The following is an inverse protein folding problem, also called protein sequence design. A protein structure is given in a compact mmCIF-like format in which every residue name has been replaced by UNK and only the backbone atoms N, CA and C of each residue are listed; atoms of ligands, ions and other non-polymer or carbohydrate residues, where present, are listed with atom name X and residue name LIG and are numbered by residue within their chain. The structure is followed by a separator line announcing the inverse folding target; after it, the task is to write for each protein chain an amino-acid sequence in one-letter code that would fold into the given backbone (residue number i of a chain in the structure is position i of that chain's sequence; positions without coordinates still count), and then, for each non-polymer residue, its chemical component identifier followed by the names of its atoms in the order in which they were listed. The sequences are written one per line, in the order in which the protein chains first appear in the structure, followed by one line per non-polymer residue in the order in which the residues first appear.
data_IF_317896129613
#
_entry.id   IF_317896129613
#
_cell.length_a   1.000
_cell.length_b   1.000
_cell.length_c   1.000
_cell.angle_alpha   90.00
_cell.angle_beta   90.00
_cell.angle_gamma   90.00
#
_symmetry.space_group_name_H-M   'P 1'
#
loop_
_entity.id
_entity.type
_entity.pdbx_description
1 polymer ?
#
# COMPACT_ATOMS: atom_id res chain seq x y z
N UNK A 1 2.56 -8.69 7.26
CA UNK A 1 2.99 -7.67 8.35
C UNK A 1 2.89 -6.61 7.75
N UNK A 2 2.41 -5.73 8.06
CA UNK A 2 2.67 -4.26 8.11
C UNK A 2 3.71 -3.58 8.85
N UNK A 3 4.31 -2.77 8.02
CA UNK A 3 5.66 -2.27 8.89
C UNK A 3 5.50 -1.58 10.37
N UNK A 4 4.20 -1.64 10.74
CA UNK A 4 4.20 -0.58 11.87
C UNK A 4 3.13 -1.25 12.97
N UNK A 5 2.44 -2.87 12.75
CA UNK A 5 1.46 -3.34 12.92
C UNK A 5 0.23 -3.07 13.90
N UNK A 6 -0.38 -2.11 13.02
CA UNK A 6 -1.30 -0.89 12.71
C UNK A 6 -2.43 -2.03 12.60
N UNK A 7 -3.65 -2.03 13.55
CA UNK A 7 -5.22 -2.79 13.32
C UNK A 7 -5.88 -1.95 12.65
N UNK A 8 -6.95 -2.64 11.70
CA UNK A 8 -7.87 -1.15 10.76
C UNK A 8 -8.52 -0.69 11.99
N UNK A 9 -8.94 0.61 11.85
CA UNK A 9 -9.18 1.73 12.09
C UNK A 9 -8.27 2.20 13.43
N UNK A 10 -7.43 2.01 13.59
CA UNK A 10 -6.15 2.68 14.80
C UNK A 10 -5.65 4.05 14.10
N UNK A 11 -5.75 4.18 12.84
CA UNK A 11 -4.57 5.41 12.20
C UNK A 11 -6.14 6.31 12.20
N UNK A 12 -7.44 6.19 12.49
CA UNK A 12 -8.46 6.99 12.90
C UNK A 12 -8.70 6.95 13.94
N UNK A 13 -8.43 5.98 14.84
CA UNK A 13 -8.32 6.70 16.30
C UNK A 13 -7.31 7.76 16.76
N UNK A 14 -6.26 7.16 16.04
CA UNK A 14 -4.80 8.27 16.90
C UNK A 14 -5.30 9.79 16.10
N UNK A 15 -5.62 9.56 14.89
CA UNK A 15 -6.02 11.15 13.76
C UNK A 15 -7.12 12.05 14.86
N UNK A 16 -8.05 11.21 15.45
CA UNK A 16 -9.33 11.91 16.25
C UNK A 16 -8.90 12.27 17.56
N UNK A 17 -7.93 11.31 17.97
CA UNK A 17 -7.41 11.99 19.55
C UNK A 17 -6.59 12.89 19.34
N UNK A 18 -5.69 13.03 18.28
CA UNK A 18 -4.93 14.23 18.16
C UNK A 18 -6.07 15.43 17.56
N UNK A 19 -6.86 15.57 16.89
CA UNK A 19 -8.02 16.42 16.92
C UNK A 19 -8.79 16.87 17.59
N UNK A 20 -9.33 15.77 18.84
CA UNK A 20 -9.76 15.66 19.76
C UNK A 20 -9.52 16.87 20.86
N UNK A 21 -7.90 16.39 21.40
CA UNK A 21 -7.17 16.81 22.24
C UNK A 21 -7.26 15.31 23.03
N UNK A 22 -6.27 15.24 23.71
CA UNK A 22 -6.51 14.19 24.76
C UNK A 22 -7.54 14.15 25.84
N UNK A 23 -8.87 13.64 26.06
CA UNK A 23 -9.21 13.27 27.53
C UNK A 23 -8.38 12.97 28.55
N UNK A 24 -8.41 13.49 29.37
CA UNK A 24 -7.49 13.81 30.85
C UNK A 24 -7.87 12.64 31.53
N UNK A 25 -8.27 11.14 31.06
CA UNK A 25 -7.98 10.22 31.89
C UNK A 25 -7.21 9.52 32.82
N UNK A 26 -6.48 10.34 33.33
CA UNK A 26 -5.27 9.95 34.58
C UNK A 26 -5.22 8.40 34.36
N UNK A 27 -4.42 8.09 33.90
CA UNK A 27 -3.73 6.83 33.87
C UNK A 27 -3.31 6.08 32.80
N UNK A 28 -3.67 6.29 31.44
CA UNK A 28 -3.46 5.54 30.05
C UNK A 28 -2.90 6.37 29.27
N UNK A 29 -1.66 6.19 28.32
CA UNK A 29 -1.20 6.46 27.77
C UNK A 29 -1.77 7.03 26.61
N UNK A 30 -1.96 7.82 26.07
CA UNK A 30 -2.59 8.22 24.77
C UNK A 30 -1.89 7.59 23.85
N UNK A 31 -3.23 7.20 22.56
CA UNK A 31 -2.52 6.40 21.43
C UNK A 31 -1.50 7.45 20.48
N UNK A 32 -1.93 8.83 20.25
CA UNK A 32 -1.22 9.37 19.81
C UNK A 32 0.60 8.83 20.08
N UNK A 33 0.99 9.50 21.66
CA UNK A 33 1.91 9.18 22.22
C UNK A 33 2.34 7.86 22.11
N UNK A 34 1.74 6.80 22.15
CA UNK A 34 1.97 5.31 21.66
C UNK A 34 2.60 5.71 20.66
N UNK A 35 2.15 6.10 19.66
CA UNK A 35 2.33 5.77 17.96
C UNK A 35 3.58 6.92 17.80
N UNK A 36 3.92 7.71 18.78
CA UNK A 36 4.98 8.63 18.16
C UNK A 36 6.42 7.79 18.77
N UNK A 37 5.94 7.36 20.07
CA UNK A 37 6.69 6.59 20.39
C UNK A 37 7.25 5.17 19.77
N UNK A 38 6.11 4.84 18.90
CA UNK A 38 6.44 3.25 18.02
C UNK A 38 7.41 3.75 16.91
N UNK A 39 7.21 4.84 16.27
CA UNK A 39 7.91 5.59 15.10
C UNK A 39 9.51 5.76 15.86
N UNK A 40 9.47 6.55 16.82
CA UNK A 40 11.35 7.11 16.96
C UNK A 40 11.83 5.96 18.00
N UNK A 41 10.68 4.65 18.31
CA UNK A 41 11.49 3.34 18.60
C UNK A 41 11.98 2.73 17.29
N UNK A 42 11.57 3.04 15.73
CA UNK A 42 12.40 2.37 14.42
C UNK A 42 12.92 3.36 14.24
N UNK A 43 13.19 4.86 14.42
CA UNK A 43 14.20 5.65 14.07
C UNK A 43 16.09 5.18 14.98
N UNK A 44 15.41 5.28 16.51
CA UNK A 44 16.66 4.82 17.12
C UNK A 44 17.19 3.74 16.65
N UNK A 45 16.40 2.32 16.29
CA UNK A 45 16.98 1.20 16.06
C UNK A 45 18.11 1.39 15.25
N UNK A 46 17.31 1.79 14.06
CA UNK A 46 18.30 2.30 12.42
C UNK A 46 19.60 3.14 13.16
N UNK A 47 19.77 4.28 13.96
CA UNK A 47 20.90 4.86 14.58
C UNK A 47 21.38 4.10 15.39
N UNK A 48 21.02 2.84 15.42
CA UNK A 48 21.95 2.09 16.60
C UNK A 48 22.03 2.37 18.38
N UNK A 49 20.99 3.27 18.70
CA UNK A 49 20.65 3.61 19.88
C UNK A 49 19.69 2.57 20.54
N UNK A 50 19.95 1.46 20.39
CA UNK A 50 18.58 0.59 21.04
C UNK A 50 18.68 0.02 22.94
N UNK A 51 19.38 0.79 23.31
CA UNK A 51 20.18 0.83 24.53
C UNK A 51 19.34 0.45 25.77
N UNK A 52 17.87 1.04 25.25
CA UNK A 52 16.83 1.21 26.45
C UNK A 52 15.07 1.47 26.19
N UNK A 53 14.30 1.05 26.55
CA UNK A 53 12.97 0.97 26.16
C UNK A 53 11.87 2.58 26.25
N UNK A 54 11.82 2.72 25.36
CA UNK A 54 10.96 4.40 25.75
C UNK A 54 10.13 4.24 26.08
N UNK A 55 9.74 4.61 27.48
CA UNK A 55 8.70 4.52 28.42
C UNK A 55 8.22 6.38 28.78
N UNK A 56 6.45 6.55 28.36
CA UNK A 56 5.89 7.24 28.83
C UNK A 56 5.32 7.17 30.25
N UNK A 57 5.39 6.06 30.90
CA UNK A 57 4.59 5.49 32.12
C UNK A 57 5.38 6.22 33.75
N UNK A 58 6.75 6.27 33.60
CA UNK A 58 7.75 6.63 34.80
C UNK A 58 8.46 7.32 35.67
N UNK A 59 7.14 8.60 34.76
CA UNK A 59 7.76 10.33 35.24
C UNK A 59 9.49 10.79 34.48
N UNK A 60 10.05 9.61 34.26
CA UNK A 60 11.33 10.30 33.26
C UNK A 60 11.40 10.38 32.23
N UNK A 61 9.99 10.45 31.61
CA UNK A 61 9.56 10.95 29.91
C UNK A 61 10.76 10.62 29.01
N UNK A 62 11.28 9.49 28.87
CA UNK A 62 12.95 9.01 28.49
C UNK A 62 12.39 9.46 26.99
N UNK A 63 11.10 8.96 26.70
CA UNK A 63 10.68 9.24 24.81
C UNK A 63 11.02 11.00 24.50
N UNK A 64 10.55 11.84 25.27
CA UNK A 64 10.42 12.96 24.94
C UNK A 64 12.34 13.87 24.64
N UNK A 65 13.02 13.20 25.90
CA UNK A 65 14.35 13.04 25.82
C UNK A 65 15.12 12.84 24.57
N UNK A 66 14.31 11.35 23.59
CA UNK A 66 15.03 10.63 23.25
C UNK A 66 14.66 11.40 21.41
N UNK A 67 13.38 11.76 21.70
CA UNK A 67 12.07 12.79 20.82
C UNK A 67 13.37 14.07 20.29
N UNK A 68 13.75 14.60 21.30
CA UNK A 68 14.77 16.08 21.12
C UNK A 68 15.97 15.94 21.15
N UNK A 69 16.67 14.20 20.95
CA UNK A 69 17.52 14.13 20.55
C UNK A 69 17.60 13.89 18.82
N UNK A 70 16.38 13.27 18.65
CA UNK A 70 16.09 13.16 17.42
C UNK A 70 16.29 14.00 16.27
N UNK A 71 15.09 15.16 16.80
CA UNK A 71 14.69 16.63 16.17
C UNK A 71 16.20 17.06 16.17
N UNK A 72 17.27 17.41 17.38
CA UNK A 72 18.33 18.07 17.31
C UNK A 72 19.11 17.55 16.18
N UNK A 73 19.05 16.28 16.01
CA UNK A 73 20.31 15.59 15.31
C UNK A 73 19.82 15.45 13.53
N UNK A 74 18.84 15.54 13.23
CA UNK A 74 18.11 15.40 11.98
C UNK A 74 18.16 17.17 10.93
N UNK A 75 18.40 16.33 9.79
CA UNK A 75 18.90 17.52 8.66
C UNK A 75 17.45 18.01 8.50
N UNK A 76 16.54 17.45 8.62
CA UNK A 76 14.91 17.52 8.16
C UNK A 76 14.03 18.08 8.96
N UNK A 77 14.74 18.56 10.27
CA UNK A 77 14.24 19.06 11.93
C UNK A 77 13.81 20.93 11.02
N UNK A 78 12.62 21.31 10.74
CA UNK A 78 12.28 22.56 10.27
C UNK A 78 12.63 23.31 11.70
N UNK A 79 13.29 24.64 11.42
CA UNK A 79 12.67 25.69 12.48
C UNK A 79 11.55 25.96 13.66
N UNK A 80 10.64 24.84 13.38
CA UNK A 80 9.17 25.21 13.46
C UNK A 80 8.77 24.08 14.31
N UNK A 81 9.19 23.30 14.72
CA UNK A 81 9.27 22.01 15.30
C UNK A 81 9.45 22.21 17.05
N UNK A 82 8.59 21.96 18.12
CA UNK A 82 8.37 22.60 19.53
C UNK A 82 9.24 21.86 20.35
N UNK A 83 11.06 22.65 19.91
CA UNK A 83 11.64 21.89 20.63
C UNK A 83 11.87 22.20 22.29
N UNK A 84 11.45 23.25 22.61
CA UNK A 84 11.19 23.95 24.09
C UNK A 84 10.61 22.79 24.77
N UNK A 85 9.64 22.16 24.04
CA UNK A 85 8.58 21.56 24.92
C UNK A 85 9.20 20.16 25.05
N UNK A 86 9.86 19.52 24.58
CA UNK A 86 10.59 18.36 25.15
C UNK A 86 11.28 18.73 26.55
N UNK A 87 11.86 19.81 26.77
CA UNK A 87 12.25 20.41 27.64
C UNK A 87 11.27 19.91 29.05
N UNK A 88 10.60 20.55 28.87
CA UNK A 88 9.24 20.18 29.68
C UNK A 88 8.19 19.38 29.98
N UNK A 89 8.86 17.90 29.90
CA UNK A 89 8.09 16.83 29.94
C UNK A 89 6.63 16.66 29.73
N UNK A 90 5.89 15.40 29.64
CA UNK A 90 4.61 14.92 29.22
C UNK A 90 3.96 16.46 29.57
N UNK A 91 3.95 17.13 30.36
CA UNK A 91 3.21 18.17 30.49
C UNK A 91 3.13 19.19 28.87
N UNK A 92 4.62 19.97 28.92
CA UNK A 92 4.44 20.14 27.56
C UNK A 92 4.74 20.05 26.12
N UNK A 93 4.39 18.22 26.13
CA UNK A 93 3.64 17.69 24.68
C UNK A 93 2.10 17.62 25.09
N UNK A 94 1.34 17.95 26.19
CA UNK A 94 0.19 17.68 26.24
C UNK A 94 -0.04 19.24 25.87
N UNK A 95 0.67 20.30 26.21
CA UNK A 95 0.25 21.81 26.04
C UNK A 95 0.12 21.95 24.22
N UNK A 96 0.47 21.03 23.61
CA UNK A 96 0.96 21.20 22.39
C UNK A 96 -0.71 21.54 21.16
N UNK A 97 -0.66 22.57 20.74
CA UNK A 97 -1.89 22.50 19.95
C UNK A 97 -1.73 21.21 18.60
N UNK A 98 -3.13 21.12 18.52
CA UNK A 98 -3.24 19.60 17.44
C UNK A 98 -2.23 20.29 15.77
N UNK A 99 -1.78 21.62 15.62
CA UNK A 99 -1.31 22.11 14.28
C UNK A 99 0.78 21.08 14.60
N UNK A 100 1.20 21.85 15.95
CA UNK A 100 2.16 21.34 16.50
C UNK A 100 2.61 19.30 16.88
N UNK A 101 1.22 18.82 17.01
CA UNK A 101 1.47 17.68 17.08
C UNK A 101 1.29 16.80 15.87
N UNK A 102 0.75 17.42 14.75
CA UNK A 102 1.02 17.07 13.10
C UNK A 102 1.81 16.90 12.83
N UNK A 103 2.50 18.33 12.92
CA UNK A 103 4.07 18.90 12.52
C UNK A 103 5.14 17.72 13.21
N UNK A 104 4.77 16.85 14.14
CA UNK A 104 5.97 16.51 14.90
C UNK A 104 5.48 15.03 14.20
N UNK A 105 4.15 14.51 14.43
CA UNK A 105 3.63 13.44 13.65
C UNK A 105 4.43 13.30 11.88
N UNK A 106 4.52 14.36 11.36
CA UNK A 106 4.99 14.42 9.90
C UNK A 106 6.34 14.10 10.09
N UNK A 107 7.23 14.69 10.76
CA UNK A 107 8.63 14.81 10.42
C UNK A 107 9.00 13.28 11.38
N UNK A 108 8.34 12.75 12.38
CA UNK A 108 8.70 11.09 12.63
C UNK A 108 8.14 10.06 11.53
N UNK A 109 7.51 10.35 10.82
CA UNK A 109 6.79 9.46 9.66
C UNK A 109 8.39 9.66 8.17
N UNK A 110 8.34 10.73 8.33
CA UNK A 110 9.76 11.86 7.60
C UNK A 110 10.68 10.63 7.77
N UNK A 111 11.44 10.88 8.99
CA UNK A 111 12.67 10.59 9.31
C UNK A 111 12.17 8.59 9.05
N UNK A 112 11.46 7.94 9.77
CA UNK A 112 10.98 6.33 9.71
C UNK A 112 10.77 6.09 8.51
N UNK A 113 10.21 6.97 7.00
CA UNK A 113 10.99 6.57 6.01
C UNK A 113 11.98 6.67 5.06
N UNK A 114 13.10 6.93 5.97
CA UNK A 114 14.56 7.13 6.11
C UNK A 114 15.42 5.97 6.62
N UNK A 115 14.41 5.02 7.18
CA UNK A 115 14.84 4.06 7.53
C UNK A 115 15.13 2.67 7.12
N UNK A 116 16.65 2.04 7.00
CA UNK A 116 16.97 1.12 6.28
C UNK A 116 16.07 -0.24 6.42
N UNK A 117 14.79 -0.88 7.74
CA UNK A 117 13.58 -1.26 7.64
C UNK A 117 12.80 -1.51 6.82
N UNK A 118 12.48 0.49 7.19
CA UNK A 118 10.85 0.84 6.20
C UNK A 118 11.55 0.74 4.53
N UNK A 119 12.42 1.24 4.15
CA UNK A 119 13.12 1.70 2.60
C UNK A 119 13.49 0.09 2.08
N UNK A 120 13.90 -1.06 2.66
CA UNK A 120 13.91 -2.54 2.28
C UNK A 120 12.54 -3.13 2.26
N UNK A 121 11.44 -2.44 3.38
CA UNK A 121 10.43 -3.76 3.44
C UNK A 121 9.57 -2.94 1.92
N UNK A 122 9.99 -1.37 1.70
CA UNK A 122 9.48 -0.80 0.40
C UNK A 122 9.86 -1.06 -0.72
N UNK A 123 10.87 -1.51 -0.76
CA UNK A 123 11.66 -2.26 -2.16
C UNK A 123 11.02 -3.75 -2.26
N UNK A 124 10.99 -4.62 -1.16
CA UNK A 124 10.36 -5.88 -1.55
C UNK A 124 9.04 -5.93 -1.86
N UNK A 125 8.01 -4.77 -1.34
CA UNK A 125 6.82 -4.36 -1.62
C UNK A 125 7.05 -4.27 -3.17
N UNK A 126 8.08 -3.53 -3.66
CA UNK A 126 7.97 -2.77 -5.10
C UNK A 126 8.10 -3.88 -6.14
N UNK A 127 9.42 -4.68 -5.59
CA UNK A 127 9.42 -6.26 -6.52
C UNK A 127 8.67 -6.85 -6.79
N UNK A 128 8.04 -7.31 -5.59
CA UNK A 128 6.69 -8.17 -5.58
C UNK A 128 5.27 -7.58 -6.11
N UNK A 129 5.33 -5.91 -6.61
CA UNK A 129 4.28 -5.43 -7.29
C UNK A 129 4.90 -5.64 -8.75
N UNK A 130 6.52 -4.83 -8.59
CA UNK A 130 6.43 -5.54 -10.42
C UNK A 130 6.98 -6.47 -11.16
N UNK A 131 6.89 -7.73 -10.93
CA UNK A 131 6.27 -9.37 -10.58
C UNK A 131 5.44 -9.46 -11.17
N UNK A 132 4.24 -9.04 -10.47
CA UNK A 132 2.77 -9.03 -10.49
C UNK A 132 2.35 -8.38 -11.63
N UNK A 133 2.89 -7.05 -12.27
CA UNK A 133 2.48 -6.16 -13.56
C UNK A 133 3.20 -6.96 -14.82
N UNK A 134 4.54 -7.80 -14.45
CA UNK A 134 5.07 -8.18 -15.84
C UNK A 134 4.23 -9.70 -15.81
N UNK A 135 3.80 -10.61 -15.13
CA UNK A 135 3.26 -11.47 -15.10
C UNK A 135 2.01 -11.52 -15.76
N UNK A 136 0.86 -10.24 -15.05
CA UNK A 136 -0.35 -9.41 -15.84
C UNK A 136 -0.30 -9.56 -17.47
N UNK A 137 0.84 -8.37 -17.86
CA UNK A 137 1.23 -8.27 -19.04
C UNK A 137 2.09 -9.42 -19.59
N UNK A 138 2.14 -10.66 -19.25
CA UNK A 138 2.26 -11.91 -19.89
C UNK A 138 1.02 -12.53 -20.42
N UNK A 139 -0.25 -12.55 -19.80
CA UNK A 139 -1.49 -13.06 -19.17
C UNK A 139 -1.85 -12.08 -20.27
N UNK A 140 -2.12 -10.30 -20.15
CA UNK A 140 -2.37 -9.97 -21.53
C UNK A 140 -2.34 -10.09 -23.06
N UNK A 141 -1.09 -10.45 -23.04
CA UNK A 141 -0.19 -10.80 -24.40
C UNK A 141 -0.81 -12.11 -24.88
N UNK A 142 -0.77 -13.49 -24.30
CA UNK A 142 -1.41 -14.36 -24.16
C UNK A 142 -3.10 -14.51 -24.77
N UNK A 143 -3.57 -14.11 -23.64
CA UNK A 143 -4.98 -13.68 -23.98
C UNK A 143 -5.63 -12.78 -25.38
N UNK A 144 -4.95 -12.00 -25.66
CA UNK A 144 -4.54 -11.16 -26.67
C UNK A 144 -4.28 -11.95 -28.16
N UNK A 145 -3.21 -12.94 -28.14
CA UNK A 145 -2.89 -13.85 -29.10
C UNK A 145 -4.11 -15.33 -29.43
N UNK A 146 -4.24 -15.67 -28.44
CA UNK A 146 -5.26 -16.66 -28.29
C UNK A 146 -6.76 -15.96 -29.31
N UNK A 147 -7.11 -14.51 -28.76
CA UNK A 147 -8.28 -13.49 -28.62
C UNK A 147 -8.17 -14.19 -30.63
N UNK A 148 -6.89 -13.62 -31.26
CA UNK A 148 -6.64 -13.78 -32.73
C UNK A 148 -6.82 -15.41 -33.11
N UNK A 149 -6.33 -15.73 -32.61
CA UNK A 149 -6.13 -17.36 -33.14
C UNK A 149 -7.62 -17.85 -33.45
N UNK A 150 -8.13 -17.80 -32.09
CA UNK A 150 -9.66 -17.91 -32.17
C UNK A 150 -10.59 -17.02 -33.15
N UNK A 151 -10.40 -16.14 -33.48
CA UNK A 151 -10.88 -14.65 -34.53
C UNK A 151 -10.83 -15.66 -36.08
N UNK A 152 -9.35 -16.25 -36.47
CA UNK A 152 -9.14 -16.97 -37.20
C UNK A 152 -9.62 -18.02 -37.77
N UNK A 153 -9.75 -18.76 -36.81
CA UNK A 153 -10.71 -20.48 -36.70
C UNK A 153 -11.87 -19.94 -37.16
N UNK A 154 -12.63 -19.14 -36.17
CA UNK A 154 -13.74 -18.78 -36.83
C UNK A 154 -14.15 -18.49 -38.48
N UNK A 155 -13.42 -17.36 -38.79
CA UNK A 155 -13.19 -17.29 -40.25
C UNK A 155 -12.92 -18.38 -41.16
N UNK A 156 -11.73 -19.39 -40.78
CA UNK A 156 -12.05 -20.49 -41.43
C UNK A 156 -12.81 -21.65 -41.44
N UNK A 157 -13.86 -21.37 -40.53
CA UNK A 157 -14.96 -22.29 -40.28
C UNK A 157 -16.02 -22.18 -40.88
N UNK A 158 -16.61 -20.89 -40.92
CA UNK A 158 -17.08 -20.03 -41.86
C UNK A 158 -17.27 -20.44 -43.42
N UNK A 159 -15.81 -19.73 -43.82
CA UNK A 159 -15.66 -20.16 -45.21
C UNK A 159 -15.85 -21.10 -45.60
N UNK A 160 -15.42 -22.43 -45.08
CA UNK A 160 -15.58 -23.99 -45.27
C UNK A 160 -17.24 -24.14 -45.32
N UNK A 161 -18.19 -23.80 -44.15
CA UNK A 161 -19.31 -24.10 -44.10
C UNK A 161 -19.96 -23.33 -45.98
N UNK A 162 -19.57 -22.15 -45.49
CA UNK A 162 -19.62 -21.69 -47.08
C UNK A 162 -19.17 -22.28 -48.54
N UNK A 163 -18.28 -23.11 -48.54
CA UNK A 163 -18.25 -24.06 -50.02
C UNK A 163 -19.00 -25.14 -49.90
N UNK A 164 -18.99 -26.18 -48.69
CA UNK A 164 -20.24 -26.67 -48.47
C UNK A 164 -21.52 -26.48 -48.78
N UNK A 165 -22.07 -25.48 -48.56
CA UNK A 165 -23.13 -24.76 -48.78
C UNK A 165 -23.60 -24.79 -50.37
N UNK A 166 -22.32 -24.12 -50.96
CA UNK A 166 -22.40 -24.06 -52.30
C UNK A 166 -22.05 -25.08 -53.28
N UNK A 167 -22.02 -26.45 -52.45
CA UNK A 167 -21.93 -27.91 -53.11
C UNK A 167 -22.72 -29.17 -53.09
N UNK A 168 -23.62 -28.89 -51.88
CA UNK A 168 -25.04 -29.31 -51.52
C UNK A 168 -25.49 -28.71 -50.50
N UNK A 169 -26.99 -29.07 -50.42
CA UNK A 169 -27.89 -28.17 -49.45
C UNK A 169 -27.64 -29.04 -48.25
N UNK A 170 -26.93 -29.87 -47.77
CA UNK A 170 -26.97 -30.31 -46.32
C UNK A 170 -25.22 -29.71 -45.77
N UNK A 171 -25.18 -29.56 -44.67
CA UNK A 171 -26.10 -29.13 -43.48
C UNK A 171 -25.72 -27.79 -42.57
N UNK A 172 -26.66 -27.12 -41.70
CA UNK A 172 -26.68 -25.99 -41.18
C UNK A 172 -26.14 -26.36 -39.73
N UNK A 173 -26.53 -28.22 -39.51
CA UNK A 173 -26.56 -28.39 -38.03
C UNK A 173 -25.28 -28.70 -37.16
N UNK A 174 -24.27 -28.77 -37.81
CA UNK A 174 -22.73 -29.51 -37.21
C UNK A 174 -21.67 -28.70 -36.88
N UNK A 175 -22.07 -27.30 -37.69
CA UNK A 175 -20.76 -26.26 -37.09
C UNK A 175 -21.97 -25.37 -35.91
N UNK A 176 -22.87 -25.27 -35.88
CA UNK A 176 -23.62 -24.94 -34.74
C UNK A 176 -23.22 -25.00 -33.02
N UNK A 177 -22.72 -26.03 -32.54
CA UNK A 177 -22.54 -26.66 -31.36
C UNK A 177 -21.00 -26.23 -31.26
N UNK A 178 -19.76 -25.83 -32.76
CA UNK A 178 -18.50 -25.65 -32.61
C UNK A 178 -17.84 -24.52 -32.36
N UNK A 179 -19.12 -23.26 -33.28
CA UNK A 179 -19.12 -22.22 -33.17
C UNK A 179 -19.62 -21.75 -32.03
N UNK A 180 -20.44 -22.06 -31.05
CA UNK A 180 -20.96 -22.09 -29.68
C UNK A 180 -19.88 -22.24 -28.52
N UNK A 181 -19.35 -23.12 -29.03
CA UNK A 181 -18.32 -23.55 -27.80
C UNK A 181 -16.47 -21.90 -28.28
N UNK A 182 -16.75 -21.99 -29.70
CA UNK A 182 -15.32 -21.29 -29.75
C UNK A 182 -16.23 -19.44 -29.09
N UNK A 183 -17.42 -19.12 -29.29
CA UNK A 183 -17.93 -17.69 -28.74
C UNK A 183 -17.75 -17.88 -27.31
N UNK A 184 -18.23 -18.88 -26.13
CA UNK A 184 -18.02 -19.12 -24.79
C UNK A 184 -16.29 -19.31 -24.32
N UNK A 185 -15.69 -19.86 -24.97
CA UNK A 185 -13.69 -20.03 -24.71
C UNK A 185 -13.36 -18.31 -25.09
N UNK A 186 -14.21 -17.78 -26.15
CA UNK A 186 -13.66 -16.13 -26.24
C UNK A 186 -13.83 -15.09 -25.44
N UNK A 187 -15.20 -15.67 -24.70
CA UNK A 187 -15.98 -14.63 -23.82
C UNK A 187 -14.90 -14.81 -22.24
N UNK A 188 -14.13 -16.29 -22.17
CA UNK A 188 -13.77 -16.49 -21.25
C UNK A 188 -12.44 -15.64 -21.17
N UNK A 189 -11.38 -16.27 -22.06
CA UNK A 189 -10.50 -15.57 -22.31
C UNK A 189 -10.51 -13.73 -22.47
N UNK A 190 -11.54 -13.21 -22.69
CA UNK A 190 -12.18 -11.80 -22.88
C UNK A 190 -12.10 -11.25 -21.11
N UNK A 191 -12.99 -12.39 -19.95
CA UNK A 191 -12.47 -11.86 -18.96
C UNK A 191 -11.74 -11.82 -18.17
N UNK A 192 -10.63 -12.87 -18.16
CA UNK A 192 -9.38 -13.35 -17.79
C UNK A 192 -8.35 -11.88 -18.41
N UNK A 193 -8.29 -11.89 -19.53
CA UNK A 193 -7.89 -10.49 -20.31
C UNK A 193 -8.15 -8.87 -19.14
N UNK A 194 -9.72 -8.38 -18.94
CA UNK A 194 -10.04 -7.42 -18.63
C UNK A 194 -9.98 -7.73 -16.74
N UNK A 195 -9.28 -8.78 -15.89
CA UNK A 195 -9.44 -8.83 -14.61
C UNK A 195 -7.30 -8.66 -15.03
N UNK A 196 -6.73 -9.20 -15.60
CA UNK A 196 -5.24 -8.62 -15.75
C UNK A 196 -4.98 -7.53 -15.94
N UNK A 197 -5.59 -7.02 -16.86
CA UNK A 197 -5.69 -5.23 -17.20
C UNK A 197 -5.64 -4.08 -16.15
N UNK A 198 -6.61 -4.89 -15.20
CA UNK A 198 -7.00 -4.01 -13.93
C UNK A 198 -5.67 -4.09 -13.13
N UNK A 199 -4.96 -5.27 -13.08
CA UNK A 199 -3.62 -4.99 -12.34
C UNK A 199 -2.55 -4.27 -12.72
N UNK A 200 -2.93 -3.90 -14.09
CA UNK A 200 -1.63 -3.14 -14.74
C UNK A 200 -1.86 -1.67 -14.59
N UNK A 201 -1.09 -0.94 -14.59
CA UNK A 201 -1.28 0.78 -13.98
C UNK A 201 -1.45 1.50 -15.52
N UNK A 202 -2.44 2.48 -15.27
CA UNK A 202 -3.28 2.95 -16.26
C UNK A 202 -2.14 4.22 -16.67
N UNK A 203 -0.82 4.18 -16.79
CA UNK A 203 0.09 4.99 -16.79
C UNK A 203 1.18 4.43 -17.67
N UNK A 204 0.79 3.09 -18.26
CA UNK A 204 1.38 2.48 -18.99
C UNK A 204 1.04 1.79 -20.50
N UNK A 205 0.06 2.51 -20.71
CA UNK A 205 -0.78 1.95 -21.75
C UNK A 205 -0.55 3.55 -22.87
#
# INVERSE_FOLDING_TARGET
MNAFDLRKGQSESIMQELISGCSKHRGQQSLGVRFHIKLLSLILKDLGQDSRPLSSANGKNSWLVALGQCVSKSQCASKELPSDCFDRGSDGYDELDFSKKIRLLNFLCDEVLCTEKLRSWTDRQNSKFVERVKEAKEKVLAAKDKKKLMKQKLQDETAKAIIAQNSAPILISEHEPTVSKIKTEVAQAHAEMLEAISIVPKSMF
#
